data_IF_521530428959
#
_entry.id   IF_521530428959
#
_cell.length_a   1.000
_cell.length_b   1.000
_cell.length_c   1.000
_cell.angle_alpha   90.00
_cell.angle_beta   90.00
_cell.angle_gamma   90.00
#
_symmetry.space_group_name_H-M   'P 1'
#
loop_
_entity.id
_entity.type
_entity.pdbx_description
1 polymer ?
2 non-polymer ?
3 non-polymer ?
4 water ?
#
# COMPACT_ATOMS: atom_id res chain seq x y z
N UNK A 2 14.80 -20.07 3.07
CA UNK A 2 13.66 -19.11 3.06
C UNK A 2 13.91 -18.03 4.11
N UNK A 3 12.98 -17.08 4.22
CA UNK A 3 12.93 -16.06 5.29
C UNK A 3 12.32 -16.70 6.53
N UNK A 4 12.79 -16.32 7.70
CA UNK A 4 12.08 -16.64 8.94
C UNK A 4 10.79 -15.82 9.00
N UNK A 5 9.77 -16.30 9.73
CA UNK A 5 8.55 -15.52 9.98
C UNK A 5 8.78 -14.06 10.41
N UNK A 6 9.74 -13.81 11.31
CA UNK A 6 9.91 -12.46 11.90
C UNK A 6 10.39 -11.52 10.78
N UNK A 7 11.16 -12.03 9.81
CA UNK A 7 11.64 -11.26 8.63
C UNK A 7 10.45 -10.90 7.73
N UNK A 8 9.59 -11.87 7.43
CA UNK A 8 8.37 -11.66 6.62
C UNK A 8 7.53 -10.54 7.23
N UNK A 9 7.33 -10.55 8.54
CA UNK A 9 6.49 -9.52 9.21
C UNK A 9 7.20 -8.16 9.10
N UNK A 10 8.49 -8.14 9.42
CA UNK A 10 9.31 -6.91 9.38
C UNK A 10 9.21 -6.33 7.97
N UNK A 11 9.45 -7.13 6.94
CA UNK A 11 9.56 -6.65 5.55
C UNK A 11 8.19 -6.16 5.12
N UNK A 12 7.10 -6.79 5.54
CA UNK A 12 5.78 -6.34 5.06
C UNK A 12 5.42 -5.08 5.83
N UNK A 13 5.66 -5.01 7.13
CA UNK A 13 5.41 -3.76 7.91
C UNK A 13 6.20 -2.57 7.34
N UNK A 14 7.48 -2.78 7.03
CA UNK A 14 8.38 -1.77 6.43
C UNK A 14 7.81 -1.30 5.09
N UNK A 15 7.39 -2.25 4.25
CA UNK A 15 6.85 -1.98 2.90
C UNK A 15 5.62 -1.09 3.04
N UNK A 16 4.71 -1.43 3.94
CA UNK A 16 3.44 -0.67 4.07
C UNK A 16 3.76 0.71 4.64
N UNK A 17 4.66 0.78 5.62
CA UNK A 17 5.06 2.07 6.25
C UNK A 17 5.71 2.94 5.19
N UNK A 18 6.53 2.37 4.32
CA UNK A 18 7.18 3.15 3.24
C UNK A 18 6.09 3.74 2.35
N UNK A 19 5.09 2.95 2.01
CA UNK A 19 4.01 3.43 1.12
C UNK A 19 3.23 4.55 1.82
N UNK A 20 3.00 4.45 3.13
CA UNK A 20 2.24 5.46 3.90
C UNK A 20 2.97 6.80 3.88
N UNK A 21 4.30 6.81 4.02
CA UNK A 21 5.07 8.08 3.94
C UNK A 21 4.80 8.77 2.58
N UNK A 22 4.85 8.00 1.51
CA UNK A 22 4.75 8.51 0.13
C UNK A 22 3.30 8.89 -0.19
N UNK A 23 2.33 8.13 0.31
CA UNK A 23 0.89 8.50 0.22
C UNK A 23 0.68 9.87 0.89
N UNK A 24 1.26 10.06 2.08
CA UNK A 24 1.12 11.29 2.86
C UNK A 24 1.64 12.47 2.09
N UNK A 25 2.76 12.32 1.37
CA UNK A 25 3.33 13.41 0.56
C UNK A 25 2.35 13.77 -0.57
N UNK A 26 1.77 12.77 -1.22
CA UNK A 26 0.81 13.05 -2.33
C UNK A 26 -0.40 13.79 -1.73
N UNK A 27 -0.91 13.30 -0.61
CA UNK A 27 -2.06 13.91 0.07
C UNK A 27 -1.75 15.38 0.36
N UNK A 28 -0.57 15.66 0.92
CA UNK A 28 -0.18 17.03 1.33
C UNK A 28 -0.18 17.95 0.10
N UNK A 29 0.30 17.46 -1.04
CA UNK A 29 0.53 18.33 -2.22
C UNK A 29 -0.74 18.47 -3.08
N UNK A 30 -1.66 17.50 -3.12
CA UNK A 30 -2.75 17.51 -4.13
C UNK A 30 -4.12 17.52 -3.45
N UNK A 31 -4.22 17.15 -2.18
CA UNK A 31 -5.54 17.15 -1.47
C UNK A 31 -5.57 18.32 -0.48
N UNK A 32 -4.65 18.38 0.48
CA UNK A 32 -4.67 19.35 1.59
C UNK A 32 -4.00 20.66 1.18
N UNK A 33 -3.12 20.63 0.18
CA UNK A 33 -2.25 21.75 -0.21
C UNK A 33 -1.45 22.31 0.95
N UNK A 34 -1.10 21.50 1.95
CA UNK A 34 -0.17 21.86 3.05
C UNK A 34 1.28 21.75 2.58
N UNK A 35 1.52 21.49 1.29
CA UNK A 35 2.89 21.41 0.71
C UNK A 35 2.79 21.83 -0.74
N UNK A 36 3.71 22.66 -1.26
CA UNK A 36 3.53 23.18 -2.61
C UNK A 36 3.60 22.00 -3.59
N UNK A 37 2.70 21.98 -4.58
CA UNK A 37 2.63 20.92 -5.60
C UNK A 37 3.95 20.88 -6.37
N UNK A 38 4.71 19.80 -6.27
CA UNK A 38 5.84 19.52 -7.19
C UNK A 38 5.56 18.23 -7.96
N UNK A 39 5.49 18.34 -9.28
CA UNK A 39 5.35 17.23 -10.25
C UNK A 39 6.38 16.14 -9.97
N UNK A 40 7.66 16.51 -9.83
CA UNK A 40 8.76 15.52 -9.73
C UNK A 40 8.60 14.79 -8.40
N UNK A 41 8.22 15.46 -7.33
CA UNK A 41 8.08 14.82 -6.00
C UNK A 41 6.81 13.98 -5.94
N UNK A 42 5.71 14.44 -6.54
CA UNK A 42 4.45 13.65 -6.55
C UNK A 42 4.73 12.40 -7.37
N UNK A 43 5.37 12.56 -8.51
CA UNK A 43 5.74 11.43 -9.39
C UNK A 43 6.66 10.45 -8.64
N UNK A 44 7.68 10.96 -7.97
CA UNK A 44 8.64 10.14 -7.21
C UNK A 44 7.88 9.34 -6.12
N UNK A 45 6.91 9.95 -5.44
CA UNK A 45 6.15 9.29 -4.36
C UNK A 45 5.24 8.19 -4.94
N UNK A 46 4.54 8.47 -6.03
CA UNK A 46 3.67 7.54 -6.76
C UNK A 46 4.49 6.36 -7.23
N UNK A 47 5.70 6.61 -7.74
CA UNK A 47 6.58 5.51 -8.23
C UNK A 47 6.96 4.55 -7.11
N UNK A 48 7.13 5.05 -5.89
CA UNK A 48 7.44 4.13 -4.75
C UNK A 48 6.24 3.21 -4.54
N UNK A 49 5.06 3.79 -4.56
CA UNK A 49 3.82 3.02 -4.27
C UNK A 49 3.67 1.96 -5.36
N UNK A 50 3.76 2.33 -6.63
CA UNK A 50 3.65 1.37 -7.75
C UNK A 50 4.76 0.33 -7.58
N UNK A 51 5.99 0.74 -7.28
CA UNK A 51 7.11 -0.22 -7.23
C UNK A 51 6.84 -1.25 -6.11
N UNK A 52 6.43 -0.80 -4.94
CA UNK A 52 6.20 -1.77 -3.82
C UNK A 52 4.99 -2.67 -4.15
N UNK A 53 3.96 -2.13 -4.76
CA UNK A 53 2.76 -2.88 -5.18
C UNK A 53 3.18 -4.01 -6.11
N UNK A 54 4.18 -3.80 -6.95
CA UNK A 54 4.65 -4.81 -7.92
C UNK A 54 5.77 -5.67 -7.35
N UNK A 55 6.11 -5.57 -6.07
CA UNK A 55 7.33 -6.22 -5.53
C UNK A 55 7.01 -7.64 -5.07
N UNK A 56 5.82 -8.18 -5.28
CA UNK A 56 5.48 -9.59 -4.95
C UNK A 56 5.42 -9.82 -3.44
N UNK A 57 4.67 -8.99 -2.73
CA UNK A 57 4.51 -9.03 -1.25
C UNK A 57 3.72 -10.27 -0.81
N UNK A 58 3.04 -10.94 -1.74
CA UNK A 58 2.39 -12.24 -1.53
C UNK A 58 3.31 -13.18 -0.82
N UNK A 59 4.59 -13.18 -1.19
CA UNK A 59 5.63 -14.06 -0.60
C UNK A 59 5.82 -13.78 0.90
N UNK A 60 5.28 -12.70 1.45
CA UNK A 60 5.54 -12.34 2.86
C UNK A 60 4.36 -12.78 3.73
N UNK A 61 3.39 -13.44 3.13
CA UNK A 61 2.16 -13.90 3.82
C UNK A 61 2.15 -15.42 3.88
N UNK A 62 2.40 -15.95 5.05
CA UNK A 62 2.27 -17.39 5.33
C UNK A 62 1.71 -17.51 6.74
N UNK A 63 0.92 -18.56 6.98
CA UNK A 63 0.22 -18.70 8.26
C UNK A 63 1.15 -18.69 9.46
N UNK A 64 2.41 -19.08 9.30
CA UNK A 64 3.43 -19.04 10.38
C UNK A 64 3.78 -17.60 10.76
N UNK A 65 3.23 -16.58 10.11
CA UNK A 65 3.50 -15.17 10.49
C UNK A 65 2.40 -14.64 11.40
N UNK A 66 1.33 -15.40 11.57
CA UNK A 66 0.25 -15.01 12.50
C UNK A 66 0.84 -14.84 13.90
N UNK A 67 0.63 -13.68 14.51
CA UNK A 67 1.03 -13.42 15.90
C UNK A 67 2.53 -13.19 16.06
N UNK A 68 3.30 -13.09 14.99
CA UNK A 68 4.77 -12.93 15.07
C UNK A 68 5.13 -11.44 15.13
N UNK A 69 6.15 -11.10 15.92
CA UNK A 69 6.69 -9.71 16.04
C UNK A 69 7.69 -9.51 14.91
N UNK A 70 7.44 -8.48 14.10
CA UNK A 70 8.40 -8.00 13.11
C UNK A 70 9.07 -6.81 13.73
N UNK A 71 8.59 -5.62 13.39
CA UNK A 71 8.83 -4.42 14.21
C UNK A 71 7.90 -4.47 15.38
N UNK A 72 6.66 -4.87 15.14
CA UNK A 72 5.61 -4.96 16.18
C UNK A 72 4.85 -6.25 15.92
N UNK A 73 4.01 -6.63 16.87
CA UNK A 73 3.18 -7.85 16.73
C UNK A 73 2.40 -7.70 15.41
N UNK A 74 2.44 -8.71 14.57
CA UNK A 74 1.69 -8.68 13.30
C UNK A 74 0.22 -8.38 13.61
N UNK A 75 -0.39 -7.50 12.82
CA UNK A 75 -1.84 -7.19 12.84
C UNK A 75 -2.57 -7.93 11.71
N UNK A 76 -1.94 -8.93 11.09
CA UNK A 76 -2.64 -9.78 10.08
C UNK A 76 -3.72 -10.59 10.78
N UNK A 77 -4.93 -10.59 10.23
CA UNK A 77 -6.03 -11.43 10.73
C UNK A 77 -5.94 -12.79 10.07
N UNK A 78 -6.33 -13.81 10.80
CA UNK A 78 -6.29 -15.20 10.28
C UNK A 78 -7.27 -15.36 9.11
N UNK A 79 -8.36 -14.59 9.02
CA UNK A 79 -9.37 -14.77 7.94
C UNK A 79 -8.72 -14.55 6.57
N UNK A 80 -7.57 -13.87 6.50
CA UNK A 80 -6.75 -13.69 5.27
C UNK A 80 -6.58 -15.05 4.59
N UNK A 81 -6.28 -16.09 5.37
CA UNK A 81 -6.01 -17.44 4.80
C UNK A 81 -7.31 -18.18 4.45
N UNK A 82 -8.49 -17.71 4.89
CA UNK A 82 -9.77 -18.39 4.56
C UNK A 82 -10.41 -17.75 3.33
N UNK A 83 -10.09 -16.50 3.01
CA UNK A 83 -10.89 -15.68 2.06
C UNK A 83 -10.02 -15.36 0.87
N UNK A 84 -9.42 -16.39 0.28
CA UNK A 84 -8.38 -16.22 -0.78
C UNK A 84 -9.01 -15.51 -1.99
N UNK A 85 -10.28 -15.78 -2.30
CA UNK A 85 -11.00 -15.10 -3.41
C UNK A 85 -11.03 -13.59 -3.12
N UNK A 86 -11.26 -13.23 -1.86
CA UNK A 86 -11.38 -11.82 -1.44
C UNK A 86 -9.98 -11.20 -1.45
N UNK A 87 -8.96 -11.94 -1.04
CA UNK A 87 -7.56 -11.45 -1.02
C UNK A 87 -7.16 -11.11 -2.46
N UNK A 88 -7.33 -12.06 -3.38
CA UNK A 88 -7.01 -11.86 -4.81
C UNK A 88 -7.74 -10.63 -5.35
N UNK A 89 -9.03 -10.52 -5.10
CA UNK A 89 -9.80 -9.37 -5.60
C UNK A 89 -9.15 -8.07 -5.14
N UNK A 90 -8.90 -7.97 -3.84
CA UNK A 90 -8.39 -6.72 -3.22
C UNK A 90 -6.95 -6.45 -3.67
N UNK A 91 -6.08 -7.45 -3.69
CA UNK A 91 -4.65 -7.25 -4.03
C UNK A 91 -4.51 -6.80 -5.48
N UNK A 92 -5.22 -7.45 -6.41
CA UNK A 92 -5.12 -7.17 -7.86
C UNK A 92 -5.69 -5.77 -8.12
N UNK A 93 -6.74 -5.39 -7.42
CA UNK A 93 -7.28 -4.02 -7.52
C UNK A 93 -6.18 -3.03 -7.06
N UNK A 94 -5.54 -3.27 -5.93
CA UNK A 94 -4.53 -2.33 -5.39
C UNK A 94 -3.39 -2.16 -6.41
N UNK A 95 -2.87 -3.26 -6.92
CA UNK A 95 -1.76 -3.23 -7.92
C UNK A 95 -2.20 -2.37 -9.10
N UNK A 96 -3.36 -2.67 -9.66
CA UNK A 96 -3.93 -1.93 -10.81
C UNK A 96 -4.02 -0.44 -10.45
N UNK A 97 -4.56 -0.08 -9.29
CA UNK A 97 -4.74 1.36 -8.95
C UNK A 97 -3.37 2.01 -8.74
N UNK A 98 -2.44 1.31 -8.11
CA UNK A 98 -1.07 1.83 -7.85
C UNK A 98 -0.38 2.13 -9.19
N UNK A 99 -0.48 1.23 -10.15
CA UNK A 99 0.13 1.46 -11.48
C UNK A 99 -0.49 2.72 -12.09
N UNK A 100 -1.80 2.84 -12.01
CA UNK A 100 -2.51 3.96 -12.65
C UNK A 100 -2.04 5.25 -12.00
N UNK A 101 -1.91 5.24 -10.67
CA UNK A 101 -1.46 6.46 -9.97
C UNK A 101 -0.08 6.87 -10.53
N UNK A 102 0.85 5.93 -10.69
CA UNK A 102 2.20 6.26 -11.18
C UNK A 102 2.07 6.82 -12.61
N UNK A 103 1.26 6.19 -13.44
CA UNK A 103 1.08 6.64 -14.84
C UNK A 103 0.54 8.06 -14.84
N UNK A 104 -0.49 8.37 -14.06
CA UNK A 104 -1.05 9.74 -14.14
C UNK A 104 -0.14 10.72 -13.41
N UNK A 105 0.58 10.33 -12.37
CA UNK A 105 1.41 11.30 -11.61
C UNK A 105 2.57 11.77 -12.49
N UNK A 106 2.96 10.98 -13.49
CA UNK A 106 4.06 11.30 -14.43
C UNK A 106 3.79 12.64 -15.12
N UNK A 107 2.63 12.80 -15.76
CA UNK A 107 2.33 14.02 -16.55
C UNK A 107 1.17 14.79 -15.93
N UNK A 108 0.36 14.15 -15.10
CA UNK A 108 -0.95 14.66 -14.66
C UNK A 108 -0.90 16.02 -13.98
N UNK A 109 -2.02 16.72 -14.04
CA UNK A 109 -2.28 17.86 -13.15
C UNK A 109 -2.87 17.32 -11.86
N UNK A 110 -3.04 18.24 -10.93
CA UNK A 110 -3.45 18.02 -9.55
C UNK A 110 -4.80 17.30 -9.54
N UNK A 111 -5.72 17.67 -10.43
CA UNK A 111 -7.10 17.11 -10.43
C UNK A 111 -7.05 15.66 -10.85
N UNK A 112 -6.24 15.32 -11.84
CA UNK A 112 -6.12 13.92 -12.33
C UNK A 112 -5.47 13.06 -11.26
N UNK A 113 -4.40 13.57 -10.64
CA UNK A 113 -3.67 12.83 -9.58
C UNK A 113 -4.61 12.63 -8.39
N UNK A 114 -5.33 13.67 -8.05
CA UNK A 114 -6.28 13.61 -6.93
C UNK A 114 -7.24 12.45 -7.18
N UNK A 115 -7.77 12.32 -8.38
CA UNK A 115 -8.77 11.28 -8.71
C UNK A 115 -8.09 9.92 -8.56
N UNK A 116 -6.85 9.78 -9.05
CA UNK A 116 -6.18 8.48 -9.03
C UNK A 116 -5.77 8.14 -7.59
N UNK A 117 -5.33 9.14 -6.86
CA UNK A 117 -4.92 8.96 -5.45
C UNK A 117 -6.09 8.39 -4.65
N UNK A 118 -7.30 8.92 -4.84
CA UNK A 118 -8.49 8.47 -4.08
C UNK A 118 -8.74 7.00 -4.34
N UNK A 119 -8.49 6.54 -5.56
CA UNK A 119 -8.71 5.11 -5.91
C UNK A 119 -7.67 4.25 -5.18
N UNK A 120 -6.43 4.74 -5.03
CA UNK A 120 -5.38 3.95 -4.33
C UNK A 120 -5.73 3.90 -2.85
N UNK A 121 -6.10 5.04 -2.26
CA UNK A 121 -6.48 5.13 -0.83
C UNK A 121 -7.60 4.16 -0.54
N UNK A 122 -8.60 4.08 -1.41
CA UNK A 122 -9.72 3.13 -1.21
C UNK A 122 -9.17 1.71 -1.24
N UNK A 123 -8.25 1.43 -2.14
CA UNK A 123 -7.64 0.09 -2.27
C UNK A 123 -6.87 -0.28 -1.00
N UNK A 124 -6.05 0.64 -0.43
CA UNK A 124 -5.34 0.38 0.86
C UNK A 124 -6.41 0.01 1.92
N UNK A 125 -7.43 0.85 2.05
CA UNK A 125 -8.46 0.76 3.10
C UNK A 125 -9.21 -0.57 2.95
N UNK A 126 -9.54 -0.99 1.73
CA UNK A 126 -10.29 -2.23 1.47
C UNK A 126 -9.56 -3.40 2.12
N UNK A 127 -8.25 -3.49 1.95
CA UNK A 127 -7.47 -4.60 2.54
C UNK A 127 -7.48 -4.48 4.08
N UNK A 128 -7.26 -3.29 4.62
CA UNK A 128 -7.24 -3.04 6.09
C UNK A 128 -8.58 -3.48 6.71
N UNK A 129 -9.70 -3.11 6.07
CA UNK A 129 -11.07 -3.37 6.60
C UNK A 129 -11.30 -4.87 6.80
N UNK A 130 -10.72 -5.71 5.97
CA UNK A 130 -10.97 -7.16 6.00
C UNK A 130 -9.89 -7.83 6.83
N UNK A 131 -8.60 -7.48 6.67
CA UNK A 131 -7.51 -8.41 7.05
C UNK A 131 -6.52 -7.82 8.05
N UNK A 132 -6.70 -6.58 8.48
CA UNK A 132 -5.79 -5.98 9.48
C UNK A 132 -6.57 -5.72 10.78
N UNK A 133 -6.05 -6.19 11.91
CA UNK A 133 -6.64 -5.90 13.25
C UNK A 133 -6.62 -4.40 13.50
N UNK A 134 -7.71 -3.84 14.03
CA UNK A 134 -7.83 -2.37 14.28
C UNK A 134 -7.15 -2.02 15.62
N UNK A 135 -6.60 -3.03 16.31
CA UNK A 135 -5.75 -2.94 17.54
C UNK A 135 -6.52 -3.53 18.73
X LIG B 1 -1.53 -1.89 4.69
X LIG B 1 -0.21 -2.66 7.79
X LIG B 1 -0.47 1.34 5.03
X LIG B 1 -2.18 -1.38 1.41
X LIG B 1 -2.61 -5.15 4.32
X LIG B 1 -0.50 -0.85 6.15
X LIG B 1 -0.08 -1.28 7.33
X LIG B 1 0.58 -0.30 8.13
X LIG B 1 0.47 0.92 7.33
X LIG B 1 -0.19 0.44 6.13
X LIG B 1 0.96 2.30 7.65
X LIG B 1 1.15 -0.48 9.52
X LIG B 1 2.58 -0.96 9.35
X LIG B 1 3.32 -1.10 10.71
X LIG B 1 4.45 -0.55 10.82
X LIG B 1 2.80 -1.75 11.65
X LIG B 1 -1.33 -0.27 3.45
X LIG B 1 -0.95 0.96 3.73
X LIG B 1 -1.05 1.93 2.63
X LIG B 1 -1.51 1.07 1.55
X LIG B 1 -1.66 -0.24 2.15
X LIG B 1 -0.67 3.38 2.63
X LIG B 1 -1.85 1.49 0.16
X LIG B 1 -0.86 2.46 -0.46
X LIG B 1 -2.22 -3.06 3.13
X LIG B 1 -2.41 -2.70 1.87
X LIG B 1 -3.02 -3.71 0.98
X LIG B 1 -3.15 -4.83 1.87
X LIG B 1 -2.67 -4.32 3.15
X LIG B 1 -3.34 -3.47 -0.46
X LIG B 1 -3.73 -6.20 1.66
X LIG B 1 -3.77 -6.66 0.23
X LIG B 1 -1.45 -3.58 5.82
X LIG B 1 -1.92 -4.78 5.52
X LIG B 1 -1.76 -5.81 6.58
X LIG B 1 -1.03 -5.07 7.61
X LIG B 1 -0.89 -3.73 7.04
X LIG B 1 -2.17 -7.24 6.53
X LIG B 1 -0.50 -5.61 8.92
X LIG B 1 0.89 -6.15 8.58
X LIG B 1 1.45 -6.80 9.79
X LIG B 1 1.40 -6.14 10.84
X LIG B 1 1.92 -7.95 9.64
X LIG C 1 -13.28 -10.43 13.93
X LIG C 1 -14.46 -9.67 14.25
X LIG C 1 -13.26 -11.58 14.79
X LIG C 1 -12.12 -9.62 14.17
X LIG C 1 -13.29 -10.88 12.54
#
# INVERSE_FOLDING_TARGET
DALKPEDKVKFRQASYTTMAWNMGKIKAMVVDGTMPFSQTQVSAAANVIAAIANSGMGALYSPDTLGVVGFKKSRLKENFFQEQDEVRKIATNFVEQANKLAEVAAMGDKDEIKAQFGEVGKACKACHEKFREEE
HEC FE CHA CHB CHC CHD NA C1A C2A C3A C4A CMA CAA CBA CGA O1A O2A NB C1B C2B C3B C4B CMB CAB CBB NC C1C C2C C3C C4C CMC CAC CBC ND C1D C2D C3D C4D CMD CAD CBD CGD O1D O2D
SO4 S O1 O2 O3 O4
#
